data_IF_061852789505
#
_entry.id   IF_061852789505
#
_cell.length_a   1.000
_cell.length_b   1.000
_cell.length_c   1.000
_cell.angle_alpha   90.00
_cell.angle_beta   90.00
_cell.angle_gamma   90.00
#
_symmetry.space_group_name_H-M   'P 1'
#
loop_
_entity.id
_entity.type
_entity.pdbx_description
1 polymer ?
#
# COMPACT_ATOMS: atom_id res chain seq x y z
N UNK A 1 25.04 11.93 34.84
CA UNK A 1 24.04 12.53 34.23
C UNK A 1 23.08 11.35 33.43
N UNK A 2 21.76 10.97 33.61
CA UNK A 2 20.74 10.55 32.71
C UNK A 2 21.33 9.99 31.34
N UNK A 3 20.82 8.84 31.54
CA UNK A 3 20.69 7.68 29.83
C UNK A 3 19.40 7.73 29.52
N UNK A 4 18.69 9.08 29.27
CA UNK A 4 17.29 9.21 29.10
C UNK A 4 16.86 8.99 27.48
N UNK A 5 17.99 9.18 26.48
CA UNK A 5 18.13 9.47 25.27
C UNK A 5 17.70 8.02 24.46
N UNK A 6 17.65 6.60 24.80
CA UNK A 6 17.55 5.56 23.64
C UNK A 6 15.92 5.24 23.61
N UNK A 7 15.33 5.40 24.61
CA UNK A 7 13.74 5.26 24.81
C UNK A 7 13.40 6.32 23.75
N UNK A 8 13.73 7.91 23.56
CA UNK A 8 12.82 8.69 22.66
C UNK A 8 13.10 8.52 21.52
N UNK A 9 14.52 7.90 21.13
CA UNK A 9 15.10 7.20 19.69
C UNK A 9 14.06 6.12 18.89
N UNK A 10 13.42 5.10 19.80
CA UNK A 10 12.84 4.19 19.52
C UNK A 10 11.25 3.70 19.51
N UNK A 11 10.46 5.02 20.40
CA UNK A 11 9.31 5.47 19.97
C UNK A 11 9.13 6.16 18.87
N UNK A 12 10.20 7.22 18.22
CA UNK A 12 10.36 7.66 16.95
C UNK A 12 10.35 7.09 16.07
N UNK A 13 10.79 5.83 16.33
CA UNK A 13 10.82 5.05 15.04
C UNK A 13 9.12 4.04 14.89
N UNK A 14 9.20 3.30 16.27
CA UNK A 14 7.91 3.10 16.45
C UNK A 14 6.89 3.74 15.30
N UNK A 15 6.50 5.06 15.58
CA UNK A 15 5.75 5.69 15.24
C UNK A 15 5.80 6.39 13.54
N UNK A 16 6.67 5.83 13.15
CA UNK A 16 7.15 6.32 11.44
C UNK A 16 6.72 5.01 10.81
N UNK A 17 7.21 3.91 11.83
CA UNK A 17 6.53 2.45 10.91
C UNK A 17 4.96 2.37 11.34
N UNK A 18 4.12 2.55 12.19
CA UNK A 18 2.87 3.00 12.44
C UNK A 18 2.63 3.96 10.93
N UNK A 19 3.07 4.15 10.01
CA UNK A 19 2.47 5.37 8.73
C UNK A 19 1.48 4.60 8.21
N UNK A 20 0.52 5.43 8.72
CA UNK A 20 -0.84 4.84 8.71
C UNK A 20 -0.87 4.56 6.70
N UNK A 21 -1.82 3.31 6.67
CA UNK A 21 -2.84 4.27 5.09
C UNK A 21 -2.82 5.25 5.13
N UNK A 22 -2.16 5.67 4.24
CA UNK A 22 -2.58 7.43 3.57
C UNK A 22 -3.97 7.64 3.07
N UNK A 23 -4.60 8.81 3.37
CA UNK A 23 -5.77 9.22 3.50
C UNK A 23 -6.34 8.95 1.96
N UNK A 24 -7.32 8.67 2.02
CA UNK A 24 -8.24 8.38 0.55
C UNK A 24 -8.85 9.08 0.16
N UNK A 25 -8.20 10.89 -0.09
CA UNK A 25 -8.97 11.70 -0.82
C UNK A 25 -9.76 11.52 -2.34
N UNK A 26 -10.40 12.64 -2.87
CA UNK A 26 -11.17 12.72 -3.61
C UNK A 26 -9.87 12.64 -4.99
N UNK A 27 -8.88 13.60 -4.46
CA UNK A 27 -7.84 13.80 -5.21
C UNK A 27 -6.89 12.43 -5.63
N UNK A 28 -7.06 11.99 -4.49
CA UNK A 28 -6.13 10.13 -4.92
C UNK A 28 -6.88 9.54 -5.91
N UNK A 29 -8.34 9.45 -5.44
CA UNK A 29 -8.98 8.63 -5.99
C UNK A 29 -8.81 8.75 -7.74
N UNK A 30 -9.24 10.05 -7.75
CA UNK A 30 -9.00 10.43 -9.24
C UNK A 30 -7.57 10.15 -10.43
N UNK A 31 -6.64 10.30 -9.18
CA UNK A 31 -5.35 9.48 -9.56
C UNK A 31 -4.88 8.48 -9.27
N UNK A 32 -6.30 7.15 -8.91
CA UNK A 32 -6.03 6.32 -8.96
C UNK A 32 -5.03 5.16 -9.91
N UNK A 33 -5.45 5.73 -10.83
CA UNK A 33 -4.42 4.95 -12.00
C UNK A 33 -3.07 4.66 -11.99
N UNK A 34 -2.25 6.20 -10.73
CA UNK A 34 -1.17 6.19 -11.05
C UNK A 34 -0.41 5.23 -9.76
N UNK A 35 -1.22 4.66 -9.39
CA UNK A 35 -1.13 3.58 -8.12
C UNK A 35 -1.67 2.26 -8.22
N UNK A 36 -1.09 1.28 -9.21
CA UNK A 36 -1.32 0.16 -9.66
C UNK A 36 -1.20 -0.90 -8.24
N UNK A 37 -0.53 -0.32 -7.33
CA UNK A 37 -0.33 -1.15 -6.73
C UNK A 37 -1.32 -1.57 -5.48
N UNK A 38 -2.81 -0.26 -5.45
CA UNK A 38 -3.60 -0.54 -4.62
C UNK A 38 -4.84 -0.31 -5.15
N UNK A 39 -5.54 -1.11 -4.26
CA UNK A 39 -7.40 -1.05 -5.00
C UNK A 39 -8.04 0.02 -3.85
N UNK A 40 -7.95 1.16 -4.36
CA UNK A 40 -8.55 2.43 -3.64
C UNK A 40 -10.12 2.56 -4.04
N UNK A 41 -10.60 1.71 -4.73
CA UNK A 41 -12.31 2.22 -5.19
C UNK A 41 -12.98 0.30 -5.70
N UNK A 42 -13.95 0.32 -5.25
CA UNK A 42 -14.44 -0.76 -5.52
C UNK A 42 -14.32 -1.79 -7.45
N UNK A 43 -14.31 -0.60 -7.64
CA UNK A 43 -13.84 -1.26 -9.22
C UNK A 43 -12.28 -0.89 -9.59
N UNK A 44 -11.52 -0.55 -8.86
CA UNK A 44 -10.47 -0.38 -9.25
C UNK A 44 -9.94 1.19 -8.90
N UNK A 45 -10.74 2.36 -10.38
CA UNK A 45 -10.98 3.01 -10.38
C UNK A 45 -12.16 4.04 -10.31
N UNK A 46 -12.31 4.85 -11.08
CA UNK A 46 -13.66 5.26 -11.21
C UNK A 46 -14.42 4.74 -12.67
N UNK A 47 -13.24 4.34 -13.68
CA UNK A 47 -13.45 3.51 -15.09
C UNK A 47 -14.65 1.84 -14.62
N UNK A 48 -14.78 1.61 -13.18
CA UNK A 48 -15.14 0.43 -12.88
C UNK A 48 -14.57 -1.04 -13.19
N UNK A 49 -13.88 -1.12 -14.15
CA UNK A 49 -13.50 -2.55 -15.26
C UNK A 49 -12.67 -3.60 -14.06
N UNK A 50 -12.56 -3.27 -12.93
CA UNK A 50 -11.91 -3.89 -12.06
C UNK A 50 -10.44 -4.80 -12.89
N UNK A 51 -9.99 -4.13 -14.12
CA UNK A 51 -8.61 -4.31 -14.55
C UNK A 51 -7.48 -3.77 -13.68
N UNK A 52 -6.86 -4.68 -13.39
CA UNK A 52 -5.26 -4.55 -12.89
C UNK A 52 -3.69 -4.16 -14.26
N UNK A 53 -3.50 -3.77 -13.86
CA UNK A 53 -1.88 -3.52 -15.13
C UNK A 53 -1.18 -3.86 -14.56
N UNK A 54 -1.56 -4.82 -13.04
CA UNK A 54 0.37 -5.62 -12.81
C UNK A 54 0.42 -6.94 -13.25
N UNK A 55 1.29 -6.68 -13.84
CA UNK A 55 2.13 -8.57 -14.61
C UNK A 55 2.74 -9.69 -13.35
N UNK A 56 2.79 -8.98 -12.19
CA UNK A 56 3.34 -10.39 -11.47
C UNK A 56 3.31 -11.62 -11.28
N UNK A 57 2.22 -11.89 -11.59
CA UNK A 57 1.36 -13.33 -11.76
C UNK A 57 1.14 -13.04 -13.12
N UNK A 58 1.54 -13.87 -13.81
CA UNK A 58 0.88 -13.98 -15.41
C UNK A 58 0.54 -15.78 -15.44
N UNK A 59 0.18 -16.03 -17.12
CA UNK A 59 0.04 -17.29 -17.97
C UNK A 59 1.18 -18.05 -17.00
N UNK A 60 2.79 -17.47 -17.38
CA UNK A 60 3.80 -18.53 -17.05
C UNK A 60 3.99 -18.99 -15.59
N UNK A 61 3.52 -18.17 -14.79
CA UNK A 61 3.93 -18.63 -13.21
C UNK A 61 2.74 -18.73 -12.63
N UNK A 62 1.26 -18.48 -12.83
CA UNK A 62 -0.05 -18.71 -12.32
C UNK A 62 0.21 -20.11 -11.43
N UNK A 63 0.79 -21.33 -11.95
CA UNK A 63 0.73 -22.10 -11.48
C UNK A 63 1.66 -22.38 -10.21
N UNK A 64 2.19 -21.23 -9.94
CA UNK A 64 3.54 -21.77 -8.99
C UNK A 64 2.40 -20.69 -7.13
N UNK A 65 1.25 -20.55 -7.98
CA UNK A 65 0.77 -19.78 -6.40
C UNK A 65 0.61 -21.15 -5.57
N UNK A 66 0.62 -20.52 -4.40
CA UNK A 66 -0.01 -21.34 -3.02
C UNK A 66 -0.29 -20.61 -1.93
N UNK A 67 -1.14 -20.86 -1.08
CA UNK A 67 -1.77 -19.88 -0.07
C UNK A 67 -0.26 -19.79 0.78
N UNK A 68 -0.18 -18.42 1.28
CA UNK A 68 0.84 -17.40 2.27
C UNK A 68 0.18 -17.96 3.69
#
# INVERSE_FOLDING_TARGET
MSHIRPLASLLAFALAAARQAAEVGSERLLAAADEPANWLSYGRDYGNQRFSPLTQIDRRNVHRLVPR
#
